data_IF_154383301942
#
_entry.id   IF_154383301942
#
_cell.length_a   1.000
_cell.length_b   1.000
_cell.length_c   1.000
_cell.angle_alpha   90.00
_cell.angle_beta   90.00
_cell.angle_gamma   90.00
#
_symmetry.space_group_name_H-M   'P 1'
#
loop_
_entity.id
_entity.type
_entity.pdbx_description
1 polymer ?
#
# COMPACT_ATOMS: atom_id res chain seq x y z
N UNK A 1 1.25 -1.60 48.79
CA UNK A 1 0.22 -2.27 48.76
C UNK A 1 -0.40 -2.69 47.11
N UNK A 2 -0.87 -3.45 47.02
CA UNK A 2 -0.55 -3.76 44.72
C UNK A 2 -2.39 -3.45 44.14
N UNK A 3 -1.67 -3.14 42.98
CA UNK A 3 -2.99 -3.45 42.13
C UNK A 3 -4.35 -3.18 42.10
N UNK A 4 -4.46 -2.35 40.69
CA UNK A 4 -5.66 -2.68 39.73
C UNK A 4 -5.05 -2.41 38.60
N UNK A 5 -5.30 -3.59 37.39
CA UNK A 5 -5.28 -3.55 36.32
C UNK A 5 -6.91 -4.33 36.00
N UNK A 6 -7.32 -3.30 35.23
CA UNK A 6 -8.84 -3.46 34.59
C UNK A 6 -8.61 -3.51 32.96
N UNK A 7 -8.88 -4.68 32.72
CA UNK A 7 -8.85 -5.35 31.86
C UNK A 7 -10.23 -5.02 31.10
N UNK A 8 -10.54 -5.07 29.49
CA UNK A 8 -11.60 -5.26 28.62
C UNK A 8 -10.94 -4.93 27.37
N UNK A 9 -11.06 -6.43 26.55
CA UNK A 9 -12.53 -7.33 26.47
C UNK A 9 -12.07 -8.02 25.23
N UNK A 10 -11.86 -9.04 24.65
CA UNK A 10 -11.93 -9.57 23.31
C UNK A 10 -13.00 -9.27 22.55
N UNK A 11 -12.82 -8.98 21.40
CA UNK A 11 -13.07 -10.39 20.38
C UNK A 11 -13.53 -9.30 18.62
N UNK A 12 -12.77 -10.17 17.62
CA UNK A 12 -13.12 -9.75 16.58
C UNK A 12 -14.16 -10.63 16.01
N UNK A 13 -15.40 -9.64 14.78
CA UNK A 13 -15.78 -10.79 14.41
C UNK A 13 -17.47 -10.14 13.49
N UNK A 14 -17.58 -10.15 12.15
CA UNK A 14 -18.77 -10.14 11.45
C UNK A 14 -18.55 -9.00 10.41
N UNK A 15 -18.32 -9.31 9.57
CA UNK A 15 -18.72 -8.33 7.82
C UNK A 15 -20.51 -7.86 7.88
N UNK A 16 -20.36 -7.10 7.87
CA UNK A 16 -22.56 -5.86 7.36
C UNK A 16 -21.83 -5.05 6.19
N UNK A 17 -21.82 -6.01 4.94
CA UNK A 17 -21.87 -4.31 3.95
C UNK A 17 -23.24 -4.19 3.93
N UNK A 18 -22.77 -2.56 3.72
CA UNK A 18 -24.52 -1.80 3.78
C UNK A 18 -24.28 -0.71 2.62
N UNK A 19 -25.39 -0.59 1.89
CA UNK A 19 -25.02 -0.19 0.41
C UNK A 19 -24.64 1.20 0.24
N UNK A 20 -24.06 1.03 -0.64
CA UNK A 20 -23.05 2.77 -0.91
C UNK A 20 -24.05 3.61 -1.72
N UNK A 21 -24.49 4.36 -0.01
CA UNK A 21 -24.26 5.86 -0.72
C UNK A 21 -23.84 6.52 -1.51
N UNK A 22 -24.16 7.21 -2.71
CA UNK A 22 -23.71 8.15 -3.61
C UNK A 22 -22.92 8.94 -2.83
N UNK A 23 -21.94 8.51 -2.30
CA UNK A 23 -21.44 10.16 -1.25
C UNK A 23 -20.92 10.94 -2.04
N UNK A 24 -20.89 12.41 -1.61
CA UNK A 24 -21.04 13.73 -1.80
C UNK A 24 -19.08 13.63 -1.63
N UNK A 25 -18.40 13.46 -2.56
CA UNK A 25 -16.94 13.45 -2.96
C UNK A 25 -16.55 14.89 -2.35
N UNK A 26 -16.02 14.67 -1.19
CA UNK A 26 -15.46 15.93 -0.63
C UNK A 26 -14.28 16.07 -1.52
N UNK A 27 -14.13 17.47 -1.99
CA UNK A 27 -12.08 17.77 -2.61
C UNK A 27 -11.74 18.10 -1.53
N UNK A 28 -10.23 17.25 -1.36
CA UNK A 28 -9.32 17.82 -0.30
C UNK A 28 -8.36 17.88 -1.02
N UNK A 29 -7.49 19.33 -0.56
CA UNK A 29 -6.36 19.83 -1.37
C UNK A 29 -5.10 18.47 -1.19
N UNK A 30 -4.43 18.45 -2.49
CA UNK A 30 -3.42 17.63 -2.67
C UNK A 30 -2.38 18.31 -1.31
N UNK A 31 -1.43 16.87 -0.61
CA UNK A 31 -0.52 17.41 0.26
C UNK A 31 0.33 16.17 -0.01
N UNK A 32 1.22 16.11 0.48
CA UNK A 32 2.51 14.93 1.05
C UNK A 32 2.26 13.97 2.45
N UNK A 33 2.34 12.82 2.02
CA UNK A 33 2.10 12.27 3.26
C UNK A 33 2.39 12.73 4.72
N UNK A 34 1.62 12.78 5.39
CA UNK A 34 2.61 13.14 7.14
C UNK A 34 2.56 12.04 7.76
N UNK A 35 4.43 12.50 8.14
CA UNK A 35 4.99 11.61 8.15
C UNK A 35 5.14 11.46 9.97
N UNK A 36 4.96 9.91 10.32
CA UNK A 36 4.91 9.91 11.78
C UNK A 36 6.69 9.68 12.19
N UNK A 37 6.95 9.38 13.51
CA UNK A 37 8.26 9.69 14.01
C UNK A 37 8.78 7.81 14.23
N UNK A 38 8.34 6.98 13.27
CA UNK A 38 8.45 5.64 13.07
C UNK A 38 9.25 5.37 12.23
N UNK A 39 10.19 4.27 11.82
CA UNK A 39 10.69 3.88 10.78
C UNK A 39 10.18 3.32 10.05
N UNK A 40 9.16 2.43 10.17
CA UNK A 40 8.62 1.95 9.34
C UNK A 40 7.71 3.58 8.00
N UNK A 41 7.11 4.27 9.17
CA UNK A 41 6.43 5.79 8.19
C UNK A 41 7.53 6.22 7.24
N UNK A 42 9.14 5.90 7.38
CA UNK A 42 10.07 6.82 6.63
C UNK A 42 10.20 5.73 5.78
N UNK A 43 10.07 4.15 6.37
CA UNK A 43 10.48 3.47 4.52
C UNK A 43 9.46 3.79 3.77
N UNK A 44 7.98 3.60 3.87
CA UNK A 44 6.98 3.66 2.78
C UNK A 44 6.98 5.28 2.54
N UNK A 45 7.56 5.76 3.02
CA UNK A 45 7.85 6.95 2.00
C UNK A 45 8.91 7.35 1.29
N UNK A 46 9.93 6.77 1.35
CA UNK A 46 11.04 6.36 0.48
C UNK A 46 11.09 5.19 -0.40
N UNK A 47 10.00 4.20 -0.16
CA UNK A 47 9.57 3.33 -0.96
C UNK A 47 10.34 3.92 -2.83
N UNK A 48 10.45 3.22 -3.53
CA UNK A 48 10.87 3.50 -5.32
C UNK A 48 9.63 3.56 -5.64
N UNK A 49 9.35 4.31 -6.91
CA UNK A 49 8.18 4.37 -7.39
C UNK A 49 8.43 2.96 -8.60
N UNK A 50 7.13 2.54 -8.76
CA UNK A 50 7.82 1.18 -9.84
C UNK A 50 8.26 1.32 -11.44
N UNK A 51 8.89 1.23 -11.75
CA UNK A 51 9.48 1.27 -12.90
C UNK A 51 8.94 0.14 -14.06
N UNK A 52 8.66 0.67 -15.24
CA UNK A 52 8.11 -0.24 -16.55
C UNK A 52 9.94 -0.72 -16.89
N UNK A 53 9.62 -2.05 -17.13
CA UNK A 53 10.68 -2.86 -18.32
C UNK A 53 11.21 -2.70 -19.19
N UNK A 54 9.93 -2.12 -20.57
CA UNK A 54 10.06 -1.27 -21.43
C UNK A 54 9.94 -3.01 -22.92
N UNK A 55 9.86 -3.54 -21.76
CA UNK A 55 9.25 -5.08 -22.87
C UNK A 55 8.33 -4.77 -24.17
N UNK A 56 8.81 -5.10 -25.42
CA UNK A 56 8.26 -5.48 -26.37
C UNK A 56 7.11 -6.77 -26.28
N UNK A 57 6.18 -6.80 -26.85
CA UNK A 57 5.23 -7.82 -26.44
C UNK A 57 4.83 -8.04 -27.90
N UNK A 58 5.40 -7.19 -29.04
CA UNK A 58 5.40 -7.63 -30.11
C UNK A 58 6.56 -8.39 -31.09
N UNK A 59 7.36 -8.28 -30.24
CA UNK A 59 8.33 -9.55 -30.37
C UNK A 59 7.90 -10.77 -29.98
N UNK A 60 8.86 -11.88 -30.58
CA UNK A 60 8.84 -13.21 -30.17
C UNK A 60 9.64 -13.26 -29.03
N UNK A 61 9.00 -14.29 -28.05
CA UNK A 61 10.01 -14.17 -27.00
C UNK A 61 10.99 -15.23 -27.19
N UNK A 62 12.05 -14.80 -26.69
CA UNK A 62 13.31 -15.81 -26.57
C UNK A 62 14.08 -15.33 -25.38
N UNK A 63 14.66 -16.62 -24.80
CA UNK A 63 15.61 -16.16 -23.90
C UNK A 63 16.68 -15.16 -24.06
N UNK A 64 17.26 -14.87 -24.59
CA UNK A 64 18.12 -13.84 -25.49
C UNK A 64 17.56 -12.29 -24.97
N UNK A 65 15.86 -12.16 -25.47
CA UNK A 65 15.13 -11.15 -25.35
C UNK A 65 14.86 -11.10 -24.40
N UNK A 66 14.38 -11.96 -23.08
CA UNK A 66 13.82 -11.54 -22.00
C UNK A 66 15.34 -10.94 -21.07
N UNK A 67 15.98 -11.74 -21.15
CA UNK A 67 17.45 -11.40 -20.61
C UNK A 67 18.17 -10.33 -20.91
N UNK A 68 17.95 -9.61 -21.85
CA UNK A 68 18.50 -8.84 -22.78
C UNK A 68 17.56 -7.58 -21.79
N UNK A 69 16.20 -7.86 -22.20
CA UNK A 69 15.19 -6.36 -21.40
C UNK A 69 15.22 -6.81 -19.54
N UNK A 70 15.55 -7.57 -19.17
CA UNK A 70 15.91 -7.34 -17.30
C UNK A 70 17.22 -7.08 -16.92
N UNK A 71 18.29 -6.70 -17.94
CA UNK A 71 19.43 -6.01 -17.69
C UNK A 71 19.49 -4.55 -17.96
N UNK A 72 18.31 -4.34 -19.20
CA UNK A 72 18.21 -2.77 -19.19
C UNK A 72 17.96 -1.93 -17.31
#
# INVERSE_FOLDING_TARGET
>A
RKTKKKMKGLQAGGAREAPEAAGSKSVVPASLPQLTPTLVSLLEVIEPEVLYSGYDSSLPDSSWRILSTLNM
#
